data_IF_716148068899
#
_entry.id   IF_716148068899
#
_cell.length_a   1.000
_cell.length_b   1.000
_cell.length_c   1.000
_cell.angle_alpha   90.00
_cell.angle_beta   90.00
_cell.angle_gamma   90.00
#
_symmetry.space_group_name_H-M   'P 1'
#
loop_
_entity.id
_entity.type
_entity.pdbx_description
1 polymer ?
#
# COMPACT_ATOMS: atom_id res chain seq x y z
N UNK A 1 -16.84 6.86 13.85
CA UNK A 1 -16.73 6.77 12.56
C UNK A 1 -15.35 6.27 12.44
N UNK A 2 -15.08 5.49 10.96
CA UNK A 2 -14.29 4.25 10.94
C UNK A 2 -12.96 5.32 10.52
N UNK A 3 -11.71 4.96 11.06
CA UNK A 3 -10.34 5.19 10.94
C UNK A 3 -9.61 4.50 10.22
N UNK A 4 -9.19 5.39 8.69
CA UNK A 4 -8.57 4.89 7.70
C UNK A 4 -7.08 5.43 7.93
N UNK A 5 -6.41 4.33 7.79
CA UNK A 5 -5.34 4.66 7.53
C UNK A 5 -4.31 4.22 5.95
N UNK A 6 -3.89 5.39 5.35
CA UNK A 6 -3.45 5.05 4.27
C UNK A 6 -1.85 5.72 3.74
N UNK A 7 -1.11 4.32 3.44
CA UNK A 7 0.45 4.95 3.67
C UNK A 7 0.40 5.01 1.45
N UNK A 8 0.98 6.10 1.40
CA UNK A 8 1.39 6.47 -0.20
C UNK A 8 0.26 7.08 -0.77
N UNK A 9 -0.49 7.54 0.43
CA UNK A 9 -1.62 8.28 -0.16
C UNK A 9 -1.43 9.87 -1.03
N UNK A 10 -0.41 10.32 -1.26
CA UNK A 10 0.52 11.86 -1.71
C UNK A 10 0.62 11.05 -3.64
N UNK A 11 0.66 9.72 -3.61
CA UNK A 11 0.74 9.20 -4.66
C UNK A 11 -0.31 9.56 -5.80
N UNK A 12 -0.25 9.20 -6.93
CA UNK A 12 -1.54 9.26 -8.29
C UNK A 12 -2.90 8.14 -7.94
N UNK A 13 -2.62 7.32 -7.29
CA UNK A 13 -4.08 6.47 -6.53
C UNK A 13 -4.50 7.18 -5.50
N UNK A 14 -3.75 7.17 -4.50
CA UNK A 14 -3.48 7.88 -3.29
C UNK A 14 -4.64 9.11 -3.37
N UNK A 15 -4.09 9.98 -3.41
CA UNK A 15 -4.48 11.67 -4.45
C UNK A 15 -6.08 11.51 -4.51
N UNK A 16 -6.41 10.99 -5.35
CA UNK A 16 -7.97 10.54 -5.73
C UNK A 16 -9.07 9.50 -4.61
N UNK A 17 -8.24 8.46 -4.44
CA UNK A 17 -8.64 7.53 -3.12
C UNK A 17 -9.09 8.50 -1.66
N UNK A 18 -7.79 9.18 -1.49
CA UNK A 18 -8.30 10.10 0.04
C UNK A 18 -9.62 11.18 -0.40
N UNK A 19 -9.34 11.54 -1.37
CA UNK A 19 -10.79 12.64 -1.37
C UNK A 19 -12.35 12.13 -1.60
N UNK A 20 -11.97 10.56 -2.22
CA UNK A 20 -13.33 9.59 -1.99
C UNK A 20 -13.63 9.37 -0.50
N UNK A 21 -12.36 8.77 0.77
CA UNK A 21 -12.83 8.57 1.77
C UNK A 21 -13.20 9.30 2.71
N UNK A 22 -12.51 10.71 2.67
CA UNK A 22 -13.36 11.68 2.99
C UNK A 22 -14.44 12.00 2.86
N UNK A 23 -14.97 12.68 1.79
CA UNK A 23 -16.34 12.47 1.35
C UNK A 23 -17.35 11.38 1.87
N UNK A 24 -17.10 10.28 1.85
CA UNK A 24 -17.75 9.52 2.64
C UNK A 24 -17.58 9.71 4.08
N UNK A 25 -16.91 10.83 4.78
CA UNK A 25 -17.03 10.71 5.73
C UNK A 25 -16.06 9.89 6.90
N UNK A 26 -15.40 9.10 6.31
CA UNK A 26 -14.10 8.24 7.03
C UNK A 26 -13.36 9.76 7.58
N UNK A 27 -12.13 8.89 8.39
CA UNK A 27 -11.36 9.64 9.17
C UNK A 27 -9.93 8.96 8.42
N UNK A 28 -9.00 10.06 7.73
CA UNK A 28 -7.93 9.37 7.19
C UNK A 28 -6.60 10.22 7.40
N UNK A 29 -5.68 8.87 7.79
CA UNK A 29 -4.16 9.26 8.37
C UNK A 29 -3.55 8.85 7.49
N UNK A 30 -3.03 9.70 6.55
CA UNK A 30 -2.20 9.47 4.84
C UNK A 30 -0.79 9.63 6.00
N UNK A 31 -0.23 8.88 5.40
CA UNK A 31 1.36 8.46 5.17
C UNK A 31 1.91 8.10 4.20
N UNK A 32 2.86 9.35 3.67
CA UNK A 32 3.79 9.67 2.57
C UNK A 32 5.16 10.42 2.86
N UNK A 33 6.19 9.55 1.93
CA UNK A 33 7.16 10.67 2.61
C UNK A 33 7.69 11.38 1.30
N UNK A 34 6.69 11.85 0.70
CA UNK A 34 6.57 12.77 -0.66
C UNK A 34 7.36 12.80 -1.61
N UNK A 35 8.14 11.43 -1.91
CA UNK A 35 8.96 10.88 -2.79
C UNK A 35 8.85 11.89 -4.25
N UNK A 36 7.85 12.09 -4.37
CA UNK A 36 7.05 12.77 -5.96
C UNK A 36 6.15 14.10 -5.52
N UNK A 37 6.60 14.53 -4.26
CA UNK A 37 5.66 15.58 -4.39
C UNK A 37 4.71 15.42 -3.18
N UNK A 38 3.87 16.58 -3.03
CA UNK A 38 2.83 16.49 -1.97
C UNK A 38 1.29 17.26 -2.72
N UNK A 39 1.48 18.26 -3.94
CA UNK A 39 0.64 19.11 -4.43
C UNK A 39 -0.43 18.37 -4.42
N UNK A 40 -0.79 16.65 -4.58
CA UNK A 40 -1.94 16.08 -5.06
C UNK A 40 -2.89 16.19 -3.28
N UNK A 41 -2.39 16.56 -1.94
CA UNK A 41 -2.83 17.11 -0.57
C UNK A 41 -3.53 18.39 -0.44
N UNK A 42 -3.12 19.23 -1.75
CA UNK A 42 -3.88 20.25 -1.40
C UNK A 42 -4.75 20.98 -0.99
N UNK A 43 -5.91 20.38 -1.71
CA UNK A 43 -7.18 20.47 -2.14
C UNK A 43 -8.15 19.51 -0.83
N UNK A 44 -7.47 18.66 0.11
CA UNK A 44 -8.12 17.93 1.30
C UNK A 44 -7.40 18.52 2.12
N UNK A 45 -6.11 19.70 2.17
CA UNK A 45 -5.23 19.69 3.67
C UNK A 45 -6.34 20.34 4.41
N UNK A 46 -7.20 20.97 4.32
CA UNK A 46 -8.47 21.68 5.13
C UNK A 46 -9.63 21.02 5.69
N UNK A 47 -9.22 19.20 5.43
CA UNK A 47 -10.67 18.61 5.86
C UNK A 47 -10.25 17.80 7.56
N UNK A 48 -10.81 18.26 8.26
CA UNK A 48 -10.86 18.68 9.55
C UNK A 48 -10.77 16.86 10.07
N UNK A 49 -10.98 16.13 8.81
CA UNK A 49 -11.03 14.32 9.14
C UNK A 49 -9.67 13.77 8.60
N UNK A 50 -8.79 14.41 8.35
CA UNK A 50 -7.83 14.50 7.33
C UNK A 50 -6.68 14.34 8.07
N UNK A 51 -5.27 13.75 8.40
CA UNK A 51 -4.22 14.32 9.08
C UNK A 51 -3.13 13.53 7.80
N UNK A 52 -2.29 14.26 8.01
CA UNK A 52 -0.89 13.75 7.11
C UNK A 52 0.25 13.54 7.98
N UNK A 53 0.99 12.88 7.81
CA UNK A 53 2.16 12.64 8.50
C UNK A 53 3.09 11.98 7.43
N UNK A 54 4.33 12.98 7.17
CA UNK A 54 5.49 12.45 6.41
C UNK A 54 5.92 11.46 7.24
N UNK A 55 6.14 10.77 6.74
CA UNK A 55 7.14 9.23 7.77
C UNK A 55 7.17 8.36 5.98
N UNK A 56 8.51 7.71 6.21
CA UNK A 56 8.97 6.77 5.19
C UNK A 56 8.25 5.30 5.80
N UNK A 57 7.72 4.80 5.35
CA UNK A 57 7.39 3.25 5.49
C UNK A 57 8.50 2.35 5.93
N UNK A 58 9.62 2.57 5.43
CA UNK A 58 11.25 1.76 5.88
C UNK A 58 11.06 2.25 7.05
N UNK A 59 11.03 3.29 7.92
CA UNK A 59 10.83 3.61 9.50
C UNK A 59 10.01 3.10 10.92
N UNK A 60 10.44 1.69 10.20
CA UNK A 60 9.22 0.77 11.24
C UNK A 60 9.10 2.03 13.12
N UNK A 61 9.97 2.00 13.37
CA UNK A 61 10.06 3.09 14.64
C UNK A 61 8.70 4.06 14.89
N UNK A 62 8.79 4.67 13.02
CA UNK A 62 8.49 5.64 13.30
C UNK A 62 6.89 5.36 13.28
N UNK A 63 6.35 4.17 12.48
CA UNK A 63 5.26 3.78 11.85
C UNK A 63 4.40 3.65 13.09
N UNK A 64 5.42 2.55 14.12
CA UNK A 64 5.12 1.98 14.94
C UNK A 64 4.57 2.73 16.60
N UNK A 65 5.09 4.05 16.57
CA UNK A 65 4.43 5.37 17.08
C UNK A 65 3.02 5.79 16.51
N UNK A 66 2.89 5.91 15.45
CA UNK A 66 1.47 6.06 14.14
C UNK A 66 0.62 5.08 14.89
N UNK A 67 0.93 3.91 14.85
CA UNK A 67 -0.37 2.85 15.63
C UNK A 67 -0.36 2.93 17.06
N UNK A 68 0.86 3.67 18.15
CA UNK A 68 0.36 3.25 19.18
C UNK A 68 -0.45 4.54 19.68
N UNK A 69 -0.43 5.62 18.52
CA UNK A 69 -1.33 6.84 18.67
C UNK A 69 -2.37 6.79 18.16
N UNK A 70 -2.79 5.78 17.39
CA UNK A 70 -4.42 6.22 16.70
C UNK A 70 -4.63 4.25 17.02
N UNK A 71 -5.76 4.25 16.86
CA UNK A 71 -6.42 2.92 16.45
C UNK A 71 -7.28 2.82 14.93
N UNK A 72 -6.58 1.70 14.13
CA UNK A 72 -7.55 2.36 12.77
C UNK A 72 -8.00 0.66 12.67
N UNK A 73 -9.56 1.32 12.26
CA UNK A 73 -10.38 0.14 11.33
C UNK A 73 -9.32 -0.49 10.37
N UNK A 74 -9.11 -0.19 9.33
CA UNK A 74 -8.43 -0.46 8.25
C UNK A 74 -7.40 0.06 8.02
N UNK A 75 -6.51 -0.59 6.93
CA UNK A 75 -5.33 -0.04 6.19
C UNK A 75 -5.20 -0.25 4.76
N UNK A 76 -4.91 0.54 3.79
CA UNK A 76 -4.72 0.59 3.16
C UNK A 76 -3.31 1.04 2.37
N UNK A 77 -2.77 0.06 1.68
CA UNK A 77 -1.05 0.04 1.66
C UNK A 77 -1.06 0.37 0.32
N UNK A 78 -0.56 1.68 -0.27
CA UNK A 78 -0.34 1.86 -1.64
C UNK A 78 0.93 2.23 -2.18
N UNK A 79 1.92 2.51 -0.62
CA UNK A 79 2.96 2.91 -0.73
C UNK A 79 3.89 1.98 -1.39
N UNK A 80 4.55 2.10 -2.50
CA UNK A 80 5.41 1.37 -3.43
C UNK A 80 6.43 1.80 -3.84
N UNK A 81 8.11 1.47 -4.34
CA UNK A 81 8.52 1.70 -5.54
C UNK A 81 7.77 0.81 -6.72
N UNK A 82 7.26 2.09 -7.78
CA UNK A 82 6.15 1.15 -8.53
C UNK A 82 7.10 1.37 -10.02
N UNK A 83 7.01 -0.17 -10.38
CA UNK A 83 7.34 -0.18 -12.13
C UNK A 83 8.79 -1.01 -11.92
N UNK A 84 8.87 -1.33 -13.19
CA UNK A 84 10.40 -2.10 -13.38
C UNK A 84 11.46 -1.18 -13.21
N UNK A 85 11.63 -0.43 -14.45
CA UNK A 85 12.65 0.76 -14.22
C UNK A 85 13.18 1.23 -12.62
N UNK A 86 12.28 1.39 -12.13
CA UNK A 86 12.70 2.03 -10.82
C UNK A 86 12.78 1.20 -9.52
N UNK A 87 12.70 -0.07 -10.08
CA UNK A 87 12.59 -1.68 -9.10
C UNK A 87 14.15 -1.70 -9.25
N UNK A 88 14.74 -1.63 -10.82
CA UNK A 88 16.24 -2.35 -10.99
C UNK A 88 17.30 -0.89 -10.69
N UNK A 89 16.59 0.28 -11.07
CA UNK A 89 17.68 1.76 -10.77
C UNK A 89 17.94 1.23 -8.97
N UNK A 90 17.33 1.02 -8.42
CA UNK A 90 17.77 0.48 -6.37
C UNK A 90 16.92 -0.64 -6.04
N UNK A 91 17.05 -1.79 -6.74
CA UNK A 91 16.61 -3.22 -6.23
C UNK A 91 16.31 -3.35 -4.40
N UNK A 92 17.48 -2.76 -3.96
CA UNK A 92 17.58 -3.28 -2.27
C UNK A 92 16.59 -2.31 -1.95
N UNK A 93 16.25 -1.20 -2.15
CA UNK A 93 15.62 -0.30 -1.42
C UNK A 93 14.02 -0.66 -2.05
N UNK A 94 13.90 -1.17 -3.59
CA UNK A 94 12.20 -1.86 -4.06
C UNK A 94 12.14 -3.28 -3.03
N UNK A 95 13.20 -3.69 -2.42
CA UNK A 95 13.01 -5.20 -1.95
C UNK A 95 12.84 -4.49 -0.20
N UNK A 96 13.17 -3.57 0.38
CA UNK A 96 12.86 -2.97 1.94
C UNK A 96 11.96 -2.48 0.99
N UNK A 97 11.49 -1.54 0.90
CA UNK A 97 9.96 -1.15 0.29
C UNK A 97 8.69 -2.06 0.14
N UNK A 98 8.53 -2.69 -1.06
CA UNK A 98 7.99 -3.25 -1.13
C UNK A 98 7.59 -5.19 -0.81
N UNK A 99 8.67 -5.44 -0.17
CA UNK A 99 8.34 -7.03 0.50
C UNK A 99 8.34 -6.24 2.19
N UNK A 100 9.85 -6.01 2.62
CA UNK A 100 10.10 -5.95 4.17
C UNK A 100 9.20 -5.30 4.72
N UNK A 101 8.80 -3.69 4.57
CA UNK A 101 7.77 -2.70 5.09
C UNK A 101 6.73 -3.27 5.07
N UNK A 102 6.47 -3.80 3.37
CA UNK A 102 4.66 -4.38 3.49
C UNK A 102 4.48 -5.07 3.92
N UNK A 103 5.14 -6.58 4.65
CA UNK A 103 5.40 -7.14 5.32
C UNK A 103 4.95 -6.57 6.73
N UNK A 104 5.84 -5.75 7.34
CA UNK A 104 5.83 -5.20 8.42
C UNK A 104 4.77 -4.67 8.76
N UNK A 105 4.10 -4.00 7.90
CA UNK A 105 2.85 -3.40 7.95
C UNK A 105 1.48 -4.34 8.31
N UNK A 106 1.16 -5.37 7.58
CA UNK A 106 0.85 -6.11 7.40
C UNK A 106 0.60 -6.82 9.19
N UNK A 107 1.93 -7.11 9.24
CA UNK A 107 1.85 -8.13 10.67
C UNK A 107 1.77 -7.28 12.04
N UNK A 108 2.24 -5.75 12.06
CA UNK A 108 1.59 -4.79 12.44
C UNK A 108 0.14 -4.65 12.63
N UNK A 109 -0.47 -4.14 11.53
CA UNK A 109 -1.71 -3.96 11.51
C UNK A 109 -2.83 -4.78 11.98
N UNK A 110 -2.67 -6.57 11.90
CA UNK A 110 -2.96 -7.77 12.72
C UNK A 110 -2.57 -7.56 13.98
N UNK A 111 -1.78 -7.14 14.70
CA UNK A 111 -1.07 -7.26 16.59
C UNK A 111 -2.35 -6.16 16.99
N UNK A 112 -2.71 -4.49 16.09
CA UNK A 112 -3.65 -3.93 16.54
C UNK A 112 -4.55 -4.41 16.31
N UNK A 113 -5.33 -5.46 16.02
CA UNK A 113 -6.80 -6.03 15.50
C UNK A 113 -7.51 -5.15 14.18
N UNK A 114 -6.48 -4.38 13.56
CA UNK A 114 -7.22 -4.26 12.23
C UNK A 114 -8.15 -4.95 11.53
N UNK A 115 -9.34 -5.12 11.34
CA UNK A 115 -10.01 -5.23 10.72
C UNK A 115 -10.44 -5.17 9.45
N UNK A 116 -9.56 -4.67 8.20
CA UNK A 116 -9.03 -4.70 7.50
C UNK A 116 -7.88 -4.02 6.67
N UNK A 117 -7.34 -5.35 6.11
CA UNK A 117 -6.27 -4.54 5.44
C UNK A 117 -6.47 -4.64 3.60
N UNK A 118 -6.12 -4.11 3.00
CA UNK A 118 -6.51 -3.31 1.33
C UNK A 118 -4.68 -3.46 0.88
N UNK A 119 -4.80 -4.09 -0.39
CA UNK A 119 -3.39 -4.02 -0.94
C UNK A 119 -3.49 -3.65 -2.49
N UNK A 120 -2.84 -2.67 -2.71
CA UNK A 120 -2.50 -2.81 -4.31
C UNK A 120 -1.53 -3.20 -4.88
N UNK A 121 -2.30 -4.35 -5.73
CA UNK A 121 -1.47 -5.25 -6.41
C UNK A 121 -1.17 -4.83 -7.99
N UNK A 122 -0.78 -5.24 -8.55
CA UNK A 122 -0.29 -5.24 -10.34
C UNK A 122 -0.74 -6.26 -11.16
N UNK A 123 -1.25 -5.59 -12.28
CA UNK A 123 -1.79 -7.19 -13.67
C UNK A 123 -0.01 -7.44 -13.92
N UNK A 124 0.90 -6.71 -13.86
CA UNK A 124 2.33 -7.42 -14.19
C UNK A 124 2.35 -8.76 -13.69
N UNK A 125 1.59 -8.96 -12.82
CA UNK A 125 1.85 -10.40 -11.98
C UNK A 125 1.58 -11.55 -13.13
N UNK A 126 0.89 -11.55 -13.92
CA UNK A 126 0.53 -12.23 -14.78
C UNK A 126 1.45 -12.52 -16.01
N UNK A 127 2.66 -11.75 -15.99
CA UNK A 127 3.47 -11.53 -16.94
C UNK A 127 3.29 -11.79 -18.33
N UNK A 128 3.94 -12.51 -19.10
CA UNK A 128 3.49 -12.62 -20.64
C UNK A 128 2.84 -13.72 -21.10
N UNK A 129 1.33 -13.24 -21.53
CA UNK A 129 0.74 -14.57 -21.75
C UNK A 129 0.92 -15.39 -23.22
N UNK A 130 0.36 -16.83 -22.71
CA UNK A 130 0.80 -17.29 -23.75
C UNK A 130 -0.27 -17.26 -25.34
N UNK A 131 -1.66 -16.37 -24.77
CA UNK A 131 -2.60 -15.75 -25.81
C UNK A 131 -2.65 -14.83 -25.57
N UNK A 132 -2.43 -13.65 -26.41
CA UNK A 132 -3.15 -11.89 -25.96
C UNK A 132 -3.78 -11.70 -26.37
N UNK A 133 -4.97 -12.77 -26.76
CA UNK A 133 -6.77 -12.20 -26.52
C UNK A 133 -7.40 -13.21 -25.63
N UNK A 134 -6.23 -13.95 -24.65
CA UNK A 134 -7.28 -13.96 -23.47
C UNK A 134 -7.04 -13.33 -22.47
N UNK A 135 -7.89 -13.56 -21.27
CA UNK A 135 -8.49 -12.50 -20.11
C UNK A 135 -7.91 -13.40 -19.38
N UNK A 136 -7.75 -12.75 -17.56
CA UNK A 136 -7.23 -13.09 -16.68
C UNK A 136 -8.31 -12.92 -15.53
N UNK A 137 -8.45 -13.89 -14.27
CA UNK A 137 -8.68 -13.10 -13.60
C UNK A 137 -7.84 -13.72 -12.33
N UNK A 138 -8.60 -13.84 -10.97
CA UNK A 138 -7.91 -14.22 -9.57
C UNK A 138 -7.63 -15.70 -9.63
N UNK A 139 -7.67 -16.75 -10.12
CA UNK A 139 -7.47 -18.09 -10.55
C UNK A 139 -6.28 -18.31 -11.53
N UNK A 140 -5.82 -17.20 -12.31
CA UNK A 140 -5.20 -17.31 -13.95
C UNK A 140 -3.76 -17.14 -12.76
N UNK A 141 -2.73 -18.24 -14.02
CA UNK A 141 -1.97 -18.54 -13.23
C UNK A 141 -0.83 -17.56 -13.46
N UNK A 142 -0.35 -16.69 -12.10
CA UNK A 142 0.89 -15.92 -12.27
C UNK A 142 2.16 -16.31 -12.58
N UNK A 143 2.73 -15.53 -13.20
CA UNK A 143 4.14 -15.22 -13.72
C UNK A 143 4.89 -14.25 -14.38
N UNK A 144 5.25 -13.71 -13.39
CA UNK A 144 5.80 -12.56 -12.87
C UNK A 144 7.21 -12.40 -13.88
N UNK A 145 7.36 -11.38 -14.06
CA UNK A 145 8.77 -10.96 -15.40
C UNK A 145 9.59 -10.26 -15.04
N UNK A 146 9.43 -9.63 -13.18
CA UNK A 146 10.12 -8.42 -13.25
C UNK A 146 10.23 -8.23 -12.04
N UNK A 147 11.27 -7.68 -10.86
CA UNK A 147 11.39 -7.87 -9.85
C UNK A 147 10.30 -6.92 -9.07
N UNK A 148 9.30 -5.94 -9.67
CA UNK A 148 8.49 -5.56 -8.80
C UNK A 148 7.16 -6.50 -8.78
N UNK A 149 7.08 -7.19 -10.15
CA UNK A 149 5.76 -8.48 -10.38
C UNK A 149 6.10 -9.39 -9.24
N UNK A 150 7.21 -9.58 -9.42
CA UNK A 150 7.59 -10.88 -8.38
C UNK A 150 7.48 -10.64 -6.90
N UNK A 151 8.25 -8.81 -6.35
CA UNK A 151 7.86 -8.71 -5.09
C UNK A 151 6.49 -8.58 -4.69
N UNK A 152 5.30 -7.90 -5.60
CA UNK A 152 3.59 -7.86 -5.86
C UNK A 152 3.96 -9.28 -5.54
N UNK A 153 3.58 -10.02 -5.95
CA UNK A 153 3.15 -11.87 -6.04
C UNK A 153 3.80 -12.52 -4.71
N UNK A 154 4.61 -12.19 -4.52
CA UNK A 154 5.42 -12.94 -2.82
C UNK A 154 4.67 -12.07 -1.83
N UNK A 155 4.10 -10.52 -1.89
CA UNK A 155 3.28 -10.32 -0.52
C UNK A 155 1.92 -10.73 -0.90
N UNK A 156 1.17 -11.08 -2.08
CA UNK A 156 -0.02 -11.16 -2.01
C UNK A 156 -0.06 -12.66 -1.35
N UNK A 157 1.29 -13.41 -1.58
CA UNK A 157 0.67 -15.14 -1.29
C UNK A 157 0.91 -14.66 0.51
N UNK A 158 1.58 -14.23 1.19
CA UNK A 158 2.08 -13.63 2.38
C UNK A 158 0.68 -13.38 2.79
N UNK A 159 0.29 -12.06 2.62
CA UNK A 159 -0.79 -11.75 2.95
C UNK A 159 -2.29 -12.87 3.08
N UNK A 160 -2.48 -13.72 2.23
CA UNK A 160 -3.56 -14.78 1.52
C UNK A 160 -3.05 -15.75 3.24
N UNK A 161 -1.62 -16.16 3.42
CA UNK A 161 -1.49 -16.78 4.04
C UNK A 161 -1.71 -16.97 5.46
N UNK A 162 -1.65 -15.15 5.43
CA UNK A 162 -1.96 -14.75 7.25
C UNK A 162 -3.35 -14.40 7.22
N UNK A 163 -4.23 -14.69 6.13
CA UNK A 163 -5.63 -14.44 6.20
C UNK A 163 -6.30 -15.16 7.10
N UNK A 164 -5.53 -16.72 6.36
CA UNK A 164 -6.17 -18.20 6.54
C UNK A 164 -5.98 -18.66 7.57
N UNK A 165 -5.14 -18.08 8.35
CA UNK A 165 -4.59 -18.66 10.05
C UNK A 165 -5.84 -17.42 10.93
N UNK A 166 -6.86 -16.57 10.39
CA UNK A 166 -7.60 -16.11 11.64
C UNK A 166 -8.63 -17.07 11.58
#
# INVERSE_FOLDING_TARGET
>A
MKNILVTGGAGYVGSGLLSELLNKGYSVTCVDNLMFGGESLLDIWHNKNFTFINCDINRHEELDQIFLKNNFDAVIHLAAIVGDPACKLNSDLAIKTNWESSKWLIDRSKNEGVSRFIFASTCSNYGKMDDPEAYVDENSKLAPVSLYAELKVKFEKYMLSEMKKT
#
